data_IF_091761916189
#
_entry.id   IF_091761916189
#
_cell.length_a   1.000
_cell.length_b   1.000
_cell.length_c   1.000
_cell.angle_alpha   90.00
_cell.angle_beta   90.00
_cell.angle_gamma   90.00
#
_symmetry.space_group_name_H-M   'P 1'
#
loop_
_entity.id
_entity.type
_entity.pdbx_description
1 polymer ?
#
# COMPACT_ATOMS: atom_id res chain seq x y z
N UNK A 1 -10.58 -7.11 -15.61
CA UNK A 1 -10.52 -6.39 -14.61
C UNK A 1 -11.53 -5.89 -13.75
N UNK A 2 -11.54 -5.11 -12.97
CA UNK A 2 -13.04 -4.73 -11.83
C UNK A 2 -12.39 -5.02 -11.04
N UNK A 3 -14.06 -4.70 -9.77
CA UNK A 3 -14.02 -5.36 -8.73
C UNK A 3 -15.65 -6.36 -8.68
N UNK A 4 -15.52 -7.68 -7.91
CA UNK A 4 -16.39 -8.36 -8.19
C UNK A 4 -16.58 -8.59 -6.35
N UNK A 5 -18.02 -8.89 -6.55
CA UNK A 5 -18.90 -9.38 -4.59
C UNK A 5 -19.56 -10.52 -4.86
N UNK A 6 -19.38 -11.28 -3.99
CA UNK A 6 -20.03 -12.53 -3.85
C UNK A 6 -20.76 -12.54 -2.40
N UNK A 7 -22.27 -12.29 -2.47
CA UNK A 7 -22.63 -12.25 -1.14
C UNK A 7 -23.26 -14.02 -0.56
N UNK A 8 -23.01 -14.94 -2.01
CA UNK A 8 -23.21 -16.39 -1.86
C UNK A 8 -21.77 -17.62 -1.44
N UNK A 9 -20.70 -16.98 -0.37
CA UNK A 9 -19.69 -17.73 -0.35
C UNK A 9 -18.94 -17.98 -1.53
N UNK A 10 -19.03 -16.86 -2.81
CA UNK A 10 -18.35 -17.65 -3.53
C UNK A 10 -18.53 -18.45 -4.40
N UNK A 11 -20.11 -18.61 -4.91
CA UNK A 11 -20.82 -19.56 -5.78
C UNK A 11 -21.42 -18.51 -6.92
N UNK A 12 -22.05 -17.05 -6.56
CA UNK A 12 -22.38 -16.43 -7.43
C UNK A 12 -21.08 -15.09 -7.38
N UNK A 13 -21.15 -14.30 -8.21
CA UNK A 13 -20.31 -13.01 -8.29
C UNK A 13 -20.84 -11.95 -9.21
N UNK A 14 -20.54 -10.65 -8.43
CA UNK A 14 -21.60 -9.66 -9.35
C UNK A 14 -20.49 -8.86 -9.45
N UNK A 15 -19.98 -8.34 -10.58
CA UNK A 15 -19.33 -6.83 -11.02
C UNK A 15 -19.74 -5.95 -10.20
N UNK A 16 -19.28 -4.91 -9.20
CA UNK A 16 -19.50 -3.36 -9.02
C UNK A 16 -18.59 -2.35 -9.08
N UNK A 17 -17.99 -2.32 -9.58
CA UNK A 17 -16.95 -1.44 -10.11
C UNK A 17 -16.97 -0.76 -11.59
N UNK A 18 -18.07 -1.05 -12.31
CA UNK A 18 -17.68 -1.31 -13.93
C UNK A 18 -18.04 0.27 -14.77
N UNK A 19 -19.18 0.99 -13.39
CA UNK A 19 -19.06 1.93 -14.36
C UNK A 19 -18.00 3.59 -13.90
N UNK A 20 -16.80 3.10 -13.19
CA UNK A 20 -16.17 3.80 -12.28
C UNK A 20 -14.99 4.33 -13.92
N UNK A 21 -13.97 5.19 -13.86
CA UNK A 21 -12.66 5.52 -14.43
C UNK A 21 -12.28 4.22 -15.14
N UNK A 22 -12.26 3.29 -14.23
CA UNK A 22 -10.80 2.50 -14.68
C UNK A 22 -11.17 1.08 -14.14
N UNK A 23 -11.27 -0.07 -14.83
CA UNK A 23 -10.98 -1.38 -13.98
C UNK A 23 -10.22 -1.61 -13.33
N UNK A 24 -8.52 -0.73 -13.28
CA UNK A 24 -7.31 -1.32 -13.09
C UNK A 24 -7.31 -1.18 -11.29
N UNK A 25 -7.61 -2.46 -10.86
CA UNK A 25 -7.81 -1.91 -9.33
C UNK A 25 -6.39 -2.71 -8.16
N UNK A 26 -5.82 -1.98 -7.51
CA UNK A 26 -4.14 -2.26 -7.20
C UNK A 26 -5.01 -2.89 -5.54
N UNK A 27 -5.65 -2.35 -5.17
CA UNK A 27 -6.02 -2.45 -3.50
C UNK A 27 -8.08 -2.55 -2.96
N UNK A 28 -8.23 -3.08 -2.31
CA UNK A 28 -9.29 -3.16 -1.77
C UNK A 28 -9.10 -3.65 0.00
N UNK A 29 -9.88 -2.73 0.44
CA UNK A 29 -10.12 -2.42 1.93
C UNK A 29 -11.26 -2.51 2.60
N UNK A 30 -11.64 -3.61 3.49
CA UNK A 30 -13.40 -3.57 3.75
C UNK A 30 -13.05 -2.74 5.18
N UNK A 31 -13.96 -1.96 5.61
CA UNK A 31 -13.67 -1.84 7.11
C UNK A 31 -14.76 -2.65 7.89
N UNK A 32 -13.67 -3.20 8.79
CA UNK A 32 -14.31 -4.47 9.66
C UNK A 32 -15.25 -4.23 10.70
N UNK A 33 -15.39 -3.08 11.37
CA UNK A 33 -16.76 -2.84 11.97
C UNK A 33 -18.02 -2.59 11.12
N UNK A 34 -18.20 -1.91 9.54
CA UNK A 34 -18.93 -1.87 8.80
C UNK A 34 -18.30 -2.34 7.21
N UNK A 35 -18.75 -3.66 7.22
CA UNK A 35 -18.92 -3.76 5.71
C UNK A 35 -19.33 -3.35 4.46
N UNK A 36 -20.13 -2.39 4.95
CA UNK A 36 -20.84 -1.98 3.89
C UNK A 36 -19.92 -0.88 3.27
N UNK A 37 -18.91 -0.19 4.17
CA UNK A 37 -17.81 0.62 3.78
C UNK A 37 -16.87 -0.31 3.20
N UNK A 38 -16.23 0.02 2.00
CA UNK A 38 -15.10 -0.35 1.09
C UNK A 38 -14.61 0.46 0.65
N UNK A 39 -13.08 0.59 0.68
CA UNK A 39 -12.25 1.61 -0.18
C UNK A 39 -11.39 0.45 -1.27
N UNK A 40 -11.23 1.42 -1.85
CA UNK A 40 -11.18 1.17 -3.69
C UNK A 40 -9.41 2.13 -3.70
N UNK A 41 -8.57 1.14 -4.12
CA UNK A 41 -6.83 2.09 -4.67
C UNK A 41 -7.11 1.49 -6.05
N UNK A 42 -7.05 2.57 -7.29
CA UNK A 42 -7.34 1.73 -8.55
C UNK A 42 -5.72 2.27 -9.05
N UNK A 43 -5.49 1.22 -10.20
CA UNK A 43 -4.10 1.12 -10.70
C UNK A 43 -3.29 0.29 -10.27
N UNK A 44 -3.42 -0.81 -10.93
CA UNK A 44 -2.17 -2.06 -10.93
C UNK A 44 -0.80 -1.59 -10.12
N UNK A 45 -0.52 -2.86 -9.22
CA UNK A 45 0.77 -2.43 -8.33
C UNK A 45 1.50 -3.78 -8.70
N UNK A 46 1.64 -4.24 -9.32
CA UNK A 46 2.47 -5.41 -10.49
C UNK A 46 3.18 -4.69 -11.24
N UNK A 47 4.16 -4.49 -11.62
CA UNK A 47 4.73 -3.96 -12.29
C UNK A 47 5.38 -5.02 -13.66
N UNK A 48 4.72 -4.95 -14.82
CA UNK A 48 4.68 -5.62 -16.04
C UNK A 48 4.54 -4.72 -17.08
N UNK A 49 5.06 -5.24 -18.37
CA UNK A 49 4.70 -4.07 -19.83
C UNK A 49 3.47 -3.66 -19.90
N UNK A 50 2.05 -4.08 -19.49
CA UNK A 50 1.00 -3.59 -19.67
C UNK A 50 0.55 -3.05 -18.51
N UNK A 51 0.80 -2.16 -17.85
CA UNK A 51 0.09 -1.83 -16.72
C UNK A 51 -0.65 -0.77 -17.27
N UNK A 52 -1.94 -0.93 -16.40
CA UNK A 52 -3.40 0.33 -16.72
C UNK A 52 -3.07 1.08 -15.31
N UNK A 53 -3.10 2.27 -15.02
CA UNK A 53 -3.19 3.44 -14.42
C UNK A 53 -4.53 3.24 -13.52
N UNK A 54 -4.38 3.86 -12.38
CA UNK A 54 -5.68 4.20 -12.18
C UNK A 54 -6.21 6.19 -11.92
N UNK A 55 -6.91 5.97 -11.03
CA UNK A 55 -7.54 7.41 -11.03
C UNK A 55 -7.89 7.94 -9.56
N UNK A 56 -6.81 6.94 -8.39
CA UNK A 56 -7.29 7.66 -7.33
C UNK A 56 -7.62 6.56 -6.06
N UNK A 57 -8.24 6.49 -5.30
CA UNK A 57 -9.08 6.13 -4.20
C UNK A 57 -10.36 6.56 -4.24
N UNK A 58 -10.99 5.19 -4.32
CA UNK A 58 -12.73 5.62 -4.08
C UNK A 58 -13.31 5.01 -3.09
N UNK A 59 -14.51 5.40 -2.61
CA UNK A 59 -15.21 5.17 -1.42
C UNK A 59 -16.61 4.39 -1.79
N UNK A 60 -17.10 3.59 -1.07
CA UNK A 60 -18.70 2.85 -0.94
C UNK A 60 -18.92 2.92 0.28
N UNK A 61 -20.71 3.41 0.89
CA UNK A 61 -20.80 3.35 2.07
C UNK A 61 -22.15 2.58 2.39
N UNK A 62 -22.25 1.18 0.65
CA UNK A 62 -23.64 0.98 0.38
C UNK A 62 -23.20 -0.81 0.10
N UNK A 63 -21.88 -0.69 0.41
CA UNK A 63 -21.50 -2.33 -0.11
C UNK A 63 -20.96 -2.48 -1.42
N UNK A 64 -21.13 -1.50 -2.15
CA UNK A 64 -20.42 -1.46 -3.47
C UNK A 64 -21.41 -1.06 -4.60
N UNK A 65 -22.48 -0.57 -4.16
CA UNK A 65 -23.89 -0.22 -5.28
C UNK A 65 -23.42 1.44 -5.59
N UNK A 66 -22.78 2.16 -5.32
CA UNK A 66 -22.47 3.54 -5.77
C UNK A 66 -21.04 3.85 -4.81
N UNK A 67 -20.09 4.63 -5.77
CA UNK A 67 -18.88 4.83 -5.23
C UNK A 67 -18.38 6.37 -5.29
N UNK A 68 -17.89 6.39 -4.73
CA UNK A 68 -17.20 8.24 -4.66
C UNK A 68 -15.82 8.62 -4.91
N UNK A 69 -15.37 9.28 -5.49
CA UNK A 69 -13.92 9.41 -5.26
C UNK A 69 -13.47 9.91 -4.70
N UNK A 70 -12.60 9.56 -3.67
CA UNK A 70 -12.10 10.53 -2.51
C UNK A 70 -10.22 11.06 -3.02
N UNK A 71 -9.94 11.36 -3.94
CA UNK A 71 -9.16 12.19 -4.51
C UNK A 71 -8.03 11.05 -5.10
N UNK A 72 -6.47 11.92 -4.76
CA UNK A 72 -5.25 10.93 -5.41
C UNK A 72 -4.89 10.53 -6.06
N UNK A 73 -5.46 11.46 -7.34
CA UNK A 73 -5.83 10.63 -8.90
C UNK A 73 -4.62 10.83 -9.48
N UNK A 74 -3.66 11.42 -9.15
CA UNK A 74 -2.04 11.63 -9.83
C UNK A 74 -1.04 10.26 -8.80
N UNK A 75 -1.50 9.88 -7.64
CA UNK A 75 -0.60 8.42 -7.83
C UNK A 75 -0.54 7.28 -8.46
N UNK A 76 -1.75 7.47 -9.53
CA UNK A 76 -1.41 6.71 -10.54
C UNK A 76 -1.85 5.06 -10.57
N UNK A 77 -0.95 4.38 -9.16
CA UNK A 77 -1.06 3.46 -8.89
C UNK A 77 -1.20 2.84 -7.41
N UNK A 78 -1.90 2.42 -6.58
CA UNK A 78 -2.35 2.43 -5.36
C UNK A 78 -2.56 0.71 -4.78
N UNK A 79 -1.31 0.27 -4.20
CA UNK A 79 -0.81 -1.00 -4.15
C UNK A 79 -1.51 -1.42 -2.62
N UNK A 80 -1.51 -0.38 -1.54
CA UNK A 80 -2.12 -0.76 -0.30
C UNK A 80 -3.16 0.10 0.03
N UNK A 81 -4.24 -0.21 1.14
CA UNK A 81 -5.05 0.33 1.43
C UNK A 81 -5.02 -0.07 3.11
N UNK A 82 -5.05 0.57 4.09
CA UNK A 82 -5.46 0.09 5.58
C UNK A 82 -6.25 1.08 5.85
N UNK A 83 -7.34 0.63 6.47
CA UNK A 83 -8.28 1.37 7.81
C UNK A 83 -8.10 1.14 8.76
N UNK A 84 -8.29 2.18 9.73
CA UNK A 84 -7.77 2.27 11.64
C UNK A 84 -8.82 1.40 12.04
N UNK A 85 -8.78 0.13 12.78
CA UNK A 85 -9.80 -0.75 12.92
C UNK A 85 -10.46 0.25 14.18
N UNK A 86 -9.52 1.18 14.93
CA UNK A 86 -10.41 1.97 16.23
C UNK A 86 -11.21 3.36 16.00
N UNK A 87 -10.70 3.44 14.54
CA UNK A 87 -11.18 4.59 13.98
C UNK A 87 -11.28 5.20 12.35
N UNK A 88 -12.16 4.72 12.17
CA UNK A 88 -13.13 4.35 10.53
C UNK A 88 -12.68 5.91 9.73
N UNK A 89 -12.46 6.99 10.00
CA UNK A 89 -11.93 8.02 9.64
C UNK A 89 -10.64 8.08 9.57
N UNK A 90 -9.68 7.50 10.03
CA UNK A 90 -8.16 7.30 9.64
C UNK A 90 -7.59 6.50 8.79
N UNK A 91 -7.50 6.45 7.67
CA UNK A 91 -7.13 5.56 6.35
C UNK A 91 -5.86 5.95 6.04
N UNK A 92 -4.65 5.07 5.82
CA UNK A 92 -3.78 4.92 5.22
C UNK A 92 -3.61 4.36 3.71
N UNK A 93 -2.41 5.04 2.56
CA UNK A 93 -2.86 4.71 1.53
C UNK A 93 -1.33 4.39 1.48
N UNK A 94 -1.12 3.05 0.54
CA UNK A 94 0.65 3.33 0.39
C UNK A 94 0.58 3.28 -1.63
N UNK A 95 0.51 4.65 -2.04
CA UNK A 95 0.94 4.76 -3.27
C UNK A 95 2.22 4.17 -3.91
N UNK A 96 1.93 2.90 -5.11
CA UNK A 96 3.57 2.83 -5.56
C UNK A 96 4.01 3.93 -6.71
N UNK A 97 2.95 4.83 -7.40
CA UNK A 97 3.24 5.33 -8.39
C UNK A 97 3.43 4.62 -10.34
N UNK A 98 3.56 5.64 -10.96
CA UNK A 98 3.81 5.11 -11.95
C UNK A 98 5.26 4.34 -12.30
N UNK A 99 5.62 3.23 -12.54
CA UNK A 99 6.46 2.56 -12.80
C UNK A 99 7.64 3.33 -14.19
N UNK A 100 6.57 4.74 -15.18
CA UNK A 100 7.13 4.50 -16.60
C UNK A 100 8.21 5.84 -16.45
N UNK A 101 8.27 6.49 -15.12
CA UNK A 101 9.00 8.09 -14.68
C UNK A 101 8.83 7.98 -13.33
N UNK A 102 9.50 8.79 -13.30
CA UNK A 102 9.51 9.86 -11.90
C UNK A 102 8.25 10.74 -11.45
N UNK A 103 8.05 10.53 -10.56
CA UNK A 103 7.02 12.04 -9.95
C UNK A 103 7.17 11.84 -8.72
N UNK A 104 6.37 13.28 -8.07
CA UNK A 104 6.63 13.10 -6.58
C UNK A 104 4.96 12.45 -5.73
N UNK A 105 4.01 12.14 -6.56
CA UNK A 105 2.50 11.78 -5.89
C UNK A 105 2.92 9.75 -5.52
N UNK A 106 4.01 9.26 -5.09
CA UNK A 106 4.27 7.85 -4.30
C UNK A 106 4.47 8.76 -3.24
N UNK A 107 4.62 7.58 -2.01
CA UNK A 107 4.95 7.52 -0.86
C UNK A 107 3.40 6.54 0.05
N UNK A 108 3.44 7.05 1.59
CA UNK A 108 2.11 6.94 2.65
C UNK A 108 1.57 8.05 2.42
N UNK A 109 0.02 7.83 1.97
CA UNK A 109 -0.75 9.17 2.21
C UNK A 109 -1.66 8.59 3.62
N UNK A 110 -2.22 9.74 4.08
CA UNK A 110 -3.36 9.61 5.36
C UNK A 110 -4.09 10.33 5.42
N UNK A 111 -5.32 9.99 5.37
CA UNK A 111 -6.43 11.14 5.80
C UNK A 111 -7.52 10.57 7.35
N UNK A 112 -7.50 11.75 8.16
CA UNK A 112 -7.72 11.78 9.00
C UNK A 112 -9.48 12.25 9.18
N UNK A 113 -9.94 12.23 8.00
CA UNK A 113 -11.34 13.00 8.05
C UNK A 113 -12.17 12.28 7.17
N UNK A 114 -12.12 11.01 6.95
CA UNK A 114 -12.94 10.16 5.92
C UNK A 114 -12.46 9.75 4.39
N UNK A 115 -11.18 10.76 4.26
CA UNK A 115 -10.69 11.19 2.56
C UNK A 115 -10.91 12.25 2.25
N UNK A 116 -11.62 12.85 2.84
CA UNK A 116 -12.04 14.62 2.41
C UNK A 116 -10.68 14.92 2.20
N UNK A 117 -9.55 14.76 3.10
CA UNK A 117 -7.85 15.62 2.74
C UNK A 117 -6.92 14.55 2.81
N UNK A 118 -6.02 14.52 2.26
CA UNK A 118 -4.96 13.47 2.09
C UNK A 118 -4.07 14.25 2.39
N UNK A 119 -2.72 13.48 3.84
CA UNK A 119 -1.25 13.98 3.96
C UNK A 119 -0.46 13.43 3.36
N UNK A 120 0.67 13.51 2.89
CA UNK A 120 1.70 12.77 2.62
C UNK A 120 2.68 12.69 3.69
N UNK A 121 2.67 11.60 4.64
CA UNK A 121 3.44 11.40 5.92
C UNK A 121 4.53 10.52 5.23
N UNK A 122 4.88 9.86 4.49
CA UNK A 122 6.43 9.44 4.13
C UNK A 122 6.52 9.16 2.69
N UNK A 123 7.76 9.92 2.18
CA UNK A 123 7.97 10.26 0.60
C UNK A 123 9.61 10.23 1.38
N UNK A 124 10.08 9.33 -0.02
CA UNK A 124 11.74 9.19 -0.09
C UNK A 124 12.49 10.15 -0.91
N UNK A 125 11.97 10.08 -2.38
CA UNK A 125 12.33 10.08 -3.36
C UNK A 125 11.26 10.31 -5.07
N UNK A 126 11.35 10.65 -6.16
CA UNK A 126 10.38 10.91 -7.19
C UNK A 126 10.33 9.68 -7.51
N UNK A 127 11.48 8.60 -7.04
CA UNK A 127 12.01 7.19 -8.04
C UNK A 127 11.16 6.02 -7.08
N UNK A 128 10.76 6.12 -5.95
CA UNK A 128 10.23 5.20 -4.51
C UNK A 128 9.03 5.32 -4.65
N UNK A 129 8.04 4.21 -4.64
CA UNK A 129 6.68 4.52 -4.14
C UNK A 129 6.68 2.90 -2.88
N UNK A 130 5.09 2.93 -2.33
CA UNK A 130 5.15 2.26 -1.42
C UNK A 130 4.90 1.05 -2.33
N UNK A 131 5.52 -0.29 -2.27
CA UNK A 131 5.40 -1.86 -2.30
C UNK A 131 4.53 -2.39 -1.36
N UNK A 132 4.90 -2.34 -0.18
CA UNK A 132 3.75 -2.93 0.83
C UNK A 132 3.18 -2.44 2.45
N UNK A 133 2.59 -2.15 2.40
CA UNK A 133 2.23 -1.52 3.99
C UNK A 133 1.34 -2.30 4.84
N UNK A 134 1.56 -2.16 6.36
CA UNK A 134 1.12 -3.04 7.50
C UNK A 134 1.07 -2.32 8.30
N UNK A 135 -0.06 -2.77 9.16
CA UNK A 135 -0.65 -2.12 10.51
C UNK A 135 -0.69 -2.80 11.30
N UNK A 136 -0.28 -3.09 12.75
CA UNK A 136 -0.13 -3.70 14.18
C UNK A 136 -1.48 -3.90 14.12
N UNK A 137 -2.01 -4.70 14.51
CA UNK A 137 -3.20 -5.06 14.47
C UNK A 137 -3.98 -4.45 15.93
N UNK A 138 -2.95 -4.95 16.91
CA UNK A 138 -3.32 -4.15 18.19
C UNK A 138 -3.01 -3.07 18.83
N UNK A 139 -1.84 -2.21 18.11
CA UNK A 139 -1.99 -1.09 17.52
C UNK A 139 -1.68 -0.48 16.59
N UNK A 140 -2.54 0.61 16.30
CA UNK A 140 -2.85 1.34 15.01
C UNK A 140 -1.80 2.30 14.34
N UNK A 141 -0.92 2.55 15.88
CA UNK A 141 0.00 3.78 15.88
C UNK A 141 1.77 3.00 15.41
N UNK A 142 1.22 1.86 14.87
CA UNK A 142 2.51 1.35 14.50
C UNK A 142 2.48 0.40 13.33
N UNK A 143 2.76 1.01 12.24
CA UNK A 143 2.60 0.95 10.82
C UNK A 143 4.33 0.44 10.35
N UNK A 144 4.02 -0.33 9.08
CA UNK A 144 5.47 -0.79 8.42
C UNK A 144 5.23 -0.50 7.05
N UNK A 145 6.22 0.40 6.17
CA UNK A 145 6.45 0.75 4.53
C UNK A 145 7.58 -0.07 4.18
N UNK A 146 6.98 -0.80 3.45
CA UNK A 146 8.25 -1.27 2.84
C UNK A 146 8.36 -0.57 1.31
N UNK A 147 9.18 0.41 1.63
CA UNK A 147 9.39 1.90 0.01
C UNK A 147 10.45 0.47 -0.71
N UNK A 148 10.00 1.09 -2.59
CA UNK A 148 10.84 0.13 -3.21
C UNK A 148 11.15 1.03 -5.01
N UNK A 149 12.37 1.65 -4.86
CA UNK A 149 12.69 2.71 -6.05
C UNK A 149 12.88 1.70 -7.10
N UNK A 150 12.04 1.89 -7.66
CA UNK A 150 11.80 0.73 -8.86
C UNK A 150 11.43 2.05 -10.62
N UNK A 151 11.21 1.26 -12.07
CA UNK A 151 11.51 1.86 -12.87
C UNK A 151 11.38 0.95 -14.10
N UNK A 152 10.09 0.75 -14.69
CA UNK A 152 10.16 -0.07 -16.08
C UNK A 152 10.37 0.37 -17.03
N UNK A 153 11.21 0.00 -17.80
CA UNK A 153 11.53 0.43 -19.39
C UNK A 153 10.92 -1.03 -20.50
N UNK A 154 10.59 -0.89 -21.72
CA UNK A 154 10.29 -1.70 -22.62
C UNK A 154 11.10 -2.69 -22.53
N UNK A 155 12.04 -2.57 -22.49
CA UNK A 155 13.14 -4.06 -22.81
C UNK A 155 13.34 -4.53 -21.75
N UNK A 156 13.76 -3.50 -20.06
CA UNK A 156 14.30 -4.17 -19.18
C UNK A 156 13.23 -3.87 -18.07
N UNK A 157 13.89 -4.00 -16.98
CA UNK A 157 13.12 -3.52 -15.77
C UNK A 157 14.43 -3.48 -14.32
N UNK A 158 14.36 -2.24 -13.51
CA UNK A 158 15.08 -1.76 -12.21
C UNK A 158 14.47 -2.14 -11.43
N UNK A 159 15.02 -3.22 -10.65
CA UNK A 159 14.34 -3.15 -9.47
C UNK A 159 15.45 -2.64 -8.03
N UNK A 160 15.04 -1.61 -7.24
CA UNK A 160 16.11 -1.19 -5.97
C UNK A 160 16.73 -0.45 -6.58
N UNK A 161 17.37 0.40 -5.42
CA UNK A 161 17.64 1.79 -5.54
C UNK A 161 18.20 2.21 -3.77
N UNK A 162 18.39 3.24 -3.88
CA UNK A 162 18.99 4.13 -2.80
C UNK A 162 17.85 4.16 -1.80
N UNK A 163 16.62 4.70 -2.65
CA UNK A 163 14.98 5.02 -1.89
C UNK A 163 14.61 3.80 -1.17
N UNK A 164 14.83 2.37 -1.81
CA UNK A 164 14.21 1.04 -1.22
C UNK A 164 14.66 1.21 0.15
N UNK A 165 13.87 0.57 1.08
CA UNK A 165 14.02 -0.05 2.34
C UNK A 165 12.78 -0.15 3.14
N UNK A 166 13.13 -0.75 4.59
CA UNK A 166 11.54 -0.62 5.14
C UNK A 166 11.59 0.32 6.47
N UNK A 167 10.77 1.14 6.51
CA UNK A 167 10.54 1.85 7.65
C UNK A 167 9.20 1.94 8.90
N UNK A 168 9.62 2.03 9.23
CA UNK A 168 8.77 1.72 11.19
C UNK A 168 8.23 3.20 11.21
N UNK A 169 6.99 3.21 11.56
CA UNK A 169 6.25 4.36 12.48
C UNK A 169 5.85 3.66 13.83
N UNK A 170 5.86 4.32 14.88
CA UNK A 170 5.15 3.61 16.20
C UNK A 170 4.26 4.97 16.48
N UNK A 171 3.89 6.14 16.06
CA UNK A 171 3.49 7.53 16.31
C UNK A 171 2.39 8.04 15.26
N UNK A 172 1.49 6.94 14.32
CA UNK A 172 0.99 6.27 12.92
C UNK A 172 1.49 7.50 12.35
N UNK A 173 2.44 7.58 12.21
CA UNK A 173 2.73 8.21 10.76
C UNK A 173 3.86 9.26 11.19
N UNK A 174 3.44 10.24 11.90
CA UNK A 174 4.36 11.40 12.20
C UNK A 174 6.13 11.52 12.13
N UNK A 175 6.40 10.34 12.55
CA UNK A 175 8.11 10.04 12.15
C UNK A 175 7.89 8.43 11.64
N UNK A 176 8.92 8.60 11.24
CA UNK A 176 9.40 7.21 10.38
C UNK A 176 11.04 6.98 10.62
N UNK A 177 11.20 5.84 11.15
CA UNK A 177 12.32 5.38 11.36
C UNK A 177 12.76 4.28 10.18
N UNK A 178 14.15 4.55 8.88
CA UNK A 178 14.15 3.47 7.93
C UNK A 178 15.13 2.48 8.73
N UNK A 179 14.89 1.43 8.93
CA UNK A 179 15.33 -0.34 9.16
C UNK A 179 16.57 -0.11 8.30
N UNK A 180 17.73 -0.22 8.71
CA UNK A 180 19.37 -0.15 8.08
C UNK A 180 20.08 -1.91 8.78
N UNK A 181 21.40 -1.29 8.01
CA UNK A 181 22.41 -2.78 8.34
C UNK A 181 22.46 -2.42 10.14
N UNK A 182 23.13 -1.30 11.09
CA UNK A 182 22.99 -1.33 12.12
C UNK A 182 21.73 -2.11 12.73
N UNK A 183 20.53 -2.17 12.47
CA UNK A 183 19.21 -3.05 13.01
C UNK A 183 19.41 -4.21 12.23
N UNK A 184 20.25 -5.08 11.92
CA UNK A 184 20.26 -6.24 11.21
C UNK A 184 19.86 -6.57 9.96
N UNK A 185 19.25 -5.32 9.17
CA UNK A 185 18.88 -5.66 7.75
C UNK A 185 20.56 -5.52 6.39
N UNK A 186 19.81 -5.85 5.75
CA UNK A 186 20.96 -6.09 4.36
C UNK A 186 21.62 -5.21 3.97
N UNK A 187 22.96 -5.02 3.94
CA UNK A 187 23.91 -3.49 3.40
C UNK A 187 23.30 -3.69 1.94
N UNK A 188 23.24 -2.52 1.05
CA UNK A 188 23.68 -2.01 -0.22
C UNK A 188 21.86 -1.46 -0.18
N UNK A 189 22.22 -1.40 -1.81
CA UNK A 189 20.59 -1.15 -2.28
C UNK A 189 19.64 -2.33 -2.17
N UNK A 190 18.77 -2.62 -1.69
CA UNK A 190 17.70 -2.85 -1.77
C UNK A 190 16.71 -2.97 -2.80
N UNK A 191 15.77 -4.14 -3.32
CA UNK A 191 14.86 -4.17 -4.06
C UNK A 191 13.54 -4.34 -3.45
N UNK A 192 12.98 -4.80 -3.95
CA UNK A 192 11.45 -4.91 -3.20
C UNK A 192 11.52 -5.82 -1.82
N UNK A 193 10.35 -5.62 -1.23
CA UNK A 193 10.17 -6.29 0.15
C UNK A 193 8.62 -6.31 0.46
N UNK A 194 8.56 -7.56 0.99
CA UNK A 194 7.21 -7.76 1.34
C UNK A 194 7.26 -8.06 2.75
N UNK A 195 6.20 -7.28 3.90
CA UNK A 195 6.29 -7.59 4.83
C UNK A 195 4.75 -8.04 5.78
N UNK A 196 5.01 -8.63 6.49
CA UNK A 196 4.07 -9.15 7.58
C UNK A 196 3.83 -8.73 8.88
N UNK A 197 3.23 -8.98 9.89
CA UNK A 197 2.92 -8.73 11.32
C UNK A 197 2.31 -10.02 11.71
N UNK A 198 3.17 -10.82 12.63
CA UNK A 198 1.93 -11.87 13.04
C UNK A 198 0.83 -11.40 14.23
N UNK A 199 -0.51 -11.22 13.86
CA UNK A 199 -1.45 -11.01 14.60
C UNK A 199 -1.56 -11.15 16.09
N UNK A 200 -1.14 -12.35 16.27
CA UNK A 200 -1.08 -12.89 17.76
C UNK A 200 0.07 -12.74 18.67
N UNK A 201 0.90 -12.14 18.02
CA UNK A 201 2.48 -11.87 19.09
C UNK A 201 2.83 -10.66 17.83
N UNK A 202 2.40 -9.07 17.59
CA UNK A 202 3.12 -8.25 17.05
C UNK A 202 4.68 -7.95 16.98
N UNK A 203 5.34 -8.25 17.74
CA UNK A 203 7.24 -7.91 18.01
C UNK A 203 7.27 -8.66 16.98
N UNK A 204 6.41 -9.78 16.09
CA UNK A 204 7.07 -11.17 15.56
C UNK A 204 6.48 -10.26 14.13
N UNK A 205 7.90 -10.13 13.09
CA UNK A 205 7.96 -9.35 11.94
C UNK A 205 8.43 -10.08 11.20
N UNK A 206 8.03 -10.35 9.87
CA UNK A 206 9.00 -11.16 8.36
C UNK A 206 9.02 -10.04 7.36
N UNK A 207 10.09 -10.06 7.05
CA UNK A 207 10.61 -8.82 5.91
C UNK A 207 10.86 -10.38 4.97
N UNK A 208 10.39 -10.23 3.42
CA UNK A 208 11.03 -10.64 2.25
C UNK A 208 11.98 -9.60 1.45
N UNK A 209 13.39 -9.95 1.02
CA UNK A 209 13.79 -8.73 1.21
C UNK A 209 14.51 -8.95 -0.24
N UNK A 210 14.61 -8.31 -1.15
CA UNK A 210 15.27 -8.39 -2.37
C UNK A 210 16.22 -7.62 -2.30
N UNK A 211 17.31 -8.42 -2.38
CA UNK A 211 18.83 -7.85 -2.00
C UNK A 211 19.89 -8.53 -3.04
N UNK A 212 21.63 -8.25 -2.79
CA UNK A 212 22.55 -9.19 -3.24
C UNK A 212 22.12 -11.07 -3.30
N UNK A 213 21.67 -10.82 -1.78
CA UNK A 213 21.13 -11.77 -1.25
C UNK A 213 19.66 -11.84 -1.22
N UNK A 214 18.86 -12.58 -1.93
CA UNK A 214 17.38 -12.75 -1.11
C UNK A 214 17.44 -13.02 0.30
N UNK A 215 16.54 -12.33 0.94
CA UNK A 215 16.97 -14.01 2.10
C UNK A 215 15.07 -13.18 2.92
N UNK A 216 14.40 -14.30 3.88
CA UNK A 216 13.45 -14.05 4.63
C UNK A 216 14.12 -13.24 6.12
N UNK A 217 13.64 -11.90 6.25
CA UNK A 217 14.35 -11.62 7.64
C UNK A 217 13.27 -11.90 8.77
N UNK A 218 13.33 -12.01 10.16
CA UNK A 218 12.25 -12.07 10.68
C UNK A 218 13.02 -11.15 12.09
N UNK A 219 12.16 -9.87 12.84
CA UNK A 219 12.36 -9.23 13.74
C UNK A 219 11.46 -10.16 15.20
N UNK A 220 12.02 -10.36 16.48
CA UNK A 220 11.12 -10.64 17.35
C UNK A 220 11.23 -9.77 18.56
N UNK A 221 11.37 -7.94 18.23
CA UNK A 221 11.57 -7.39 19.21
C UNK A 221 10.54 -6.26 18.61
N UNK A 222 9.82 -6.59 17.63
CA UNK A 222 8.61 -5.59 16.68
C UNK A 222 9.12 -4.17 15.95
N UNK A 223 10.62 -4.69 15.57
CA UNK A 223 11.01 -4.46 14.37
C UNK A 223 12.80 -2.83 14.58
#
# INVERSE_FOLDING_TARGET
GGLWKSSSGGIKWEPIFEKELTASIGAVEIQQSNPSVIWVGTGEGNPRNSLNGGYGVYKSLDGGKNWMAMGLERTRHIHRIIVDPTNPDVVYVGAIGSPWGEHSERGVFKTTDGGETWNKILFTNNKTGVADLVMDPANPNKLIAAMWEHKRDPWFFNSGGVGSGLHITHDGGKTWKKITEDDGFPKGNLGRIGVAIAPNKPDIIYALVEAKKNALYKSEDGG
#
